data_IF_152595308149
#
_entry.id   IF_152595308149
#
_cell.length_a   1.000
_cell.length_b   1.000
_cell.length_c   1.000
_cell.angle_alpha   90.00
_cell.angle_beta   90.00
_cell.angle_gamma   90.00
#
_symmetry.space_group_name_H-M   'P 1'
#
loop_
_entity.id
_entity.type
_entity.pdbx_description
1 polymer ?
#
# COMPACT_ATOMS: atom_id res chain seq x y z
N UNK A 1 9.17 20.52 14.10
CA UNK A 1 9.13 19.17 14.02
C UNK A 1 7.86 18.91 15.01
N UNK A 2 7.70 17.87 15.39
CA UNK A 2 6.81 17.27 16.67
C UNK A 2 7.31 17.54 17.85
N UNK A 3 8.49 17.78 18.25
CA UNK A 3 9.06 17.72 19.44
C UNK A 3 9.29 19.62 19.49
N UNK A 4 9.64 20.07 19.01
CA UNK A 4 9.41 21.46 18.75
C UNK A 4 7.95 22.46 18.45
N UNK A 5 7.02 21.63 18.14
CA UNK A 5 5.26 21.64 18.37
C UNK A 5 5.11 21.49 20.24
N UNK A 6 5.88 20.30 20.75
CA UNK A 6 4.99 19.35 22.00
C UNK A 6 5.64 21.04 23.30
N UNK A 7 6.90 21.50 23.21
CA UNK A 7 7.86 22.17 23.49
C UNK A 7 8.91 22.52 22.81
N UNK A 8 9.30 24.49 22.72
CA UNK A 8 9.65 24.57 22.31
C UNK A 8 11.46 24.06 23.11
N UNK A 9 12.69 24.03 22.51
CA UNK A 9 14.29 23.68 23.21
C UNK A 9 14.24 22.54 23.53
N UNK A 10 12.69 21.64 23.40
CA UNK A 10 12.92 19.96 23.78
C UNK A 10 14.21 19.19 23.43
N UNK A 11 14.54 19.37 22.01
CA UNK A 11 15.97 18.91 21.39
C UNK A 11 17.49 19.82 21.44
N UNK A 12 17.19 21.29 22.07
CA UNK A 12 17.68 22.08 22.34
C UNK A 12 18.60 22.51 21.13
N UNK A 13 17.62 22.81 20.23
CA UNK A 13 18.51 23.38 18.32
C UNK A 13 17.15 24.49 18.31
N UNK A 14 18.18 25.21 18.08
CA UNK A 14 17.58 26.71 17.42
C UNK A 14 16.97 26.67 15.97
N UNK A 15 17.31 25.69 15.35
CA UNK A 15 17.31 25.60 13.84
C UNK A 15 17.17 24.21 13.66
N UNK A 16 16.19 23.78 12.61
CA UNK A 16 16.52 22.51 11.92
C UNK A 16 17.90 22.30 11.29
N UNK A 17 18.60 23.80 10.45
CA UNK A 17 19.47 23.15 9.78
C UNK A 17 20.91 22.73 10.84
N UNK A 18 20.74 22.95 12.18
CA UNK A 18 21.65 22.92 12.58
C UNK A 18 21.15 22.06 13.39
N UNK A 19 20.27 20.89 13.57
CA UNK A 19 19.60 19.89 13.93
C UNK A 19 20.16 18.74 12.91
N UNK A 20 19.61 18.87 11.64
CA UNK A 20 19.96 17.87 10.41
C UNK A 20 21.56 17.58 10.60
N UNK A 21 22.22 18.92 10.70
CA UNK A 21 23.45 18.91 10.49
C UNK A 21 24.47 18.04 11.85
N UNK A 22 23.79 17.74 12.45
CA UNK A 22 23.89 17.04 13.87
C UNK A 22 24.04 15.48 13.73
N UNK A 23 22.59 15.47 12.80
CA UNK A 23 22.15 13.99 12.93
C UNK A 23 21.99 13.67 11.56
N UNK A 24 22.81 13.95 10.33
CA UNK A 24 22.72 13.54 8.99
C UNK A 24 23.53 14.25 8.34
N UNK A 25 24.66 13.84 7.24
CA UNK A 25 25.19 13.73 6.10
C UNK A 25 24.23 14.10 4.89
N UNK A 26 24.89 15.20 4.51
CA UNK A 26 24.14 15.89 2.67
C UNK A 26 24.70 15.52 1.93
N UNK A 27 24.10 14.91 1.07
CA UNK A 27 24.70 15.03 -0.62
C UNK A 27 23.97 15.89 -1.36
N UNK A 28 24.80 16.79 -2.48
CA UNK A 28 24.04 17.18 -3.53
C UNK A 28 23.72 16.07 -4.74
N UNK A 29 23.06 16.01 -5.06
CA UNK A 29 22.33 15.44 -6.03
C UNK A 29 21.13 16.39 -7.29
N UNK A 30 21.77 16.49 -8.39
CA UNK A 30 21.67 17.10 -9.47
C UNK A 30 20.20 16.67 -10.08
N UNK A 31 18.82 16.92 -10.26
CA UNK A 31 18.01 15.84 -11.16
C UNK A 31 17.42 17.23 -11.43
N UNK A 32 17.27 16.90 -12.65
CA UNK A 32 16.29 17.93 -14.11
C UNK A 32 17.51 19.48 -13.69
N UNK A 33 18.42 19.29 -13.95
CA UNK A 33 19.07 20.60 -13.91
C UNK A 33 19.21 22.08 -12.03
N UNK A 34 18.96 21.17 -11.53
CA UNK A 34 18.74 21.68 -10.40
C UNK A 34 19.51 20.78 -9.43
N UNK A 35 20.17 21.31 -8.48
CA UNK A 35 21.13 20.78 -7.58
C UNK A 35 20.11 21.14 -6.67
N UNK A 36 19.58 19.96 -5.31
CA UNK A 36 19.02 19.47 -4.44
C UNK A 36 19.84 18.63 -3.35
N UNK A 37 19.76 19.07 -1.83
CA UNK A 37 20.21 18.25 -0.91
C UNK A 37 19.46 17.29 -0.66
N UNK A 38 20.18 16.01 -0.53
CA UNK A 38 19.27 15.14 -0.09
C UNK A 38 19.76 14.32 1.15
N UNK A 39 19.50 13.70 1.77
CA UNK A 39 20.36 12.85 2.94
C UNK A 39 21.10 11.87 2.27
N UNK A 40 22.29 11.83 2.61
CA UNK A 40 23.04 10.19 2.25
C UNK A 40 23.33 9.50 2.93
N UNK A 41 23.53 9.93 4.71
CA UNK A 41 23.59 8.81 5.68
C UNK A 41 23.10 9.96 7.53
N UNK A 42 22.40 9.25 7.98
CA UNK A 42 22.14 8.98 9.77
C UNK A 42 22.84 9.34 10.23
N UNK A 43 23.75 10.07 11.17
CA UNK A 43 24.92 10.02 11.75
C UNK A 43 24.06 10.53 13.69
N UNK A 44 25.06 10.07 14.73
CA UNK A 44 24.92 10.43 16.13
C UNK A 44 23.27 10.10 16.49
N UNK A 45 23.29 8.96 16.29
CA UNK A 45 21.30 8.05 16.58
C UNK A 45 21.22 7.43 17.66
N UNK A 46 22.66 7.42 17.97
CA UNK A 46 22.40 7.16 19.82
C UNK A 46 22.27 8.20 20.43
N UNK A 47 23.36 9.34 20.39
CA UNK A 47 22.90 10.56 21.17
C UNK A 47 21.68 11.39 20.87
N UNK A 48 20.62 11.02 19.75
CA UNK A 48 19.61 11.44 19.82
C UNK A 48 18.23 10.75 20.54
N UNK A 49 18.42 9.27 20.57
CA UNK A 49 17.82 8.22 21.10
C UNK A 49 17.71 8.49 22.25
N UNK A 50 18.92 9.01 23.34
CA UNK A 50 19.08 9.19 25.04
C UNK A 50 18.41 10.45 25.03
N UNK A 51 18.56 11.63 24.65
CA UNK A 51 17.85 12.59 23.96
C UNK A 51 16.65 12.73 24.20
N UNK A 52 15.90 11.68 23.02
CA UNK A 52 14.39 11.40 23.07
C UNK A 52 13.84 10.87 24.48
N UNK A 53 14.61 9.65 24.81
CA UNK A 53 13.97 8.83 26.10
C UNK A 53 13.85 9.46 27.41
N UNK A 54 14.29 10.58 27.45
CA UNK A 54 14.08 12.06 28.63
C UNK A 54 12.35 11.91 28.29
N UNK A 55 11.70 12.57 27.32
CA UNK A 55 10.51 12.95 27.25
C UNK A 55 9.21 12.03 26.29
N UNK A 56 9.78 10.79 25.88
CA UNK A 56 8.91 10.32 24.80
C UNK A 56 9.18 8.46 25.60
N UNK A 57 8.21 7.84 25.51
CA UNK A 57 8.07 6.37 26.05
C UNK A 57 7.60 5.26 24.70
N UNK A 58 8.90 4.60 24.19
CA UNK A 58 9.30 3.40 23.16
C UNK A 58 8.79 2.20 23.67
N UNK A 59 7.59 1.67 23.40
CA UNK A 59 6.53 0.21 23.45
C UNK A 59 6.55 -0.64 22.62
N UNK A 60 7.46 -1.89 22.54
CA UNK A 60 7.03 -2.65 21.29
C UNK A 60 5.91 -3.58 21.61
N UNK A 61 5.46 -4.21 20.42
CA UNK A 61 4.21 -4.79 20.86
C UNK A 61 5.27 -6.58 21.56
N UNK A 62 6.09 -6.72 20.35
CA UNK A 62 7.03 -7.95 20.99
C UNK A 62 7.41 -7.67 22.68
N UNK A 63 7.64 -6.99 23.66
CA UNK A 63 7.98 -6.38 24.72
C UNK A 63 6.76 -6.89 25.43
N UNK A 64 5.51 -6.61 25.07
CA UNK A 64 4.36 -6.31 26.20
C UNK A 64 3.37 -7.08 26.00
N UNK A 65 3.03 -7.56 25.03
CA UNK A 65 2.19 -8.99 24.34
C UNK A 65 2.69 -10.22 23.89
N UNK A 66 2.06 -11.49 24.45
CA UNK A 66 2.48 -12.58 24.38
C UNK A 66 1.50 -13.03 23.07
N UNK A 67 2.31 -13.17 21.38
CA UNK A 67 1.46 -12.70 20.06
C UNK A 67 2.11 -14.03 19.65
N UNK A 68 1.39 -15.06 19.01
CA UNK A 68 1.97 -15.97 18.04
C UNK A 68 2.97 -14.96 16.90
N UNK A 69 3.66 -15.61 16.59
CA UNK A 69 4.62 -15.57 15.16
C UNK A 69 3.62 -14.97 13.74
N UNK A 70 3.90 -14.24 12.96
CA UNK A 70 3.65 -13.79 11.91
C UNK A 70 4.16 -14.89 10.79
N UNK A 71 3.14 -15.46 10.42
CA UNK A 71 3.27 -16.34 9.13
C UNK A 71 2.87 -15.42 7.77
N UNK A 72 4.22 -15.60 7.08
CA UNK A 72 4.18 -15.20 5.89
C UNK A 72 4.05 -16.08 4.57
N UNK A 73 3.00 -16.36 4.05
CA UNK A 73 2.50 -17.20 3.03
C UNK A 73 3.03 -16.34 1.83
N UNK A 74 3.24 -17.09 0.62
CA UNK A 74 2.96 -16.57 -1.21
C UNK A 74 2.45 -17.62 -1.61
N UNK A 75 1.09 -17.43 -2.32
CA UNK A 75 0.51 -17.98 -3.50
C UNK A 75 0.82 -17.39 -5.45
N UNK A 76 1.78 -18.57 -5.97
CA UNK A 76 1.76 -18.23 -6.88
C UNK A 76 0.41 -18.17 -7.88
N UNK A 77 0.31 -17.37 -8.85
CA UNK A 77 -1.02 -17.45 -9.45
C UNK A 77 -0.17 -17.63 -11.24
N UNK A 78 -0.40 -18.47 -12.30
CA UNK A 78 -0.41 -18.84 -13.44
C UNK A 78 -1.12 -17.67 -13.92
N UNK A 79 -0.75 -16.58 -14.73
CA UNK A 79 -1.52 -16.02 -15.89
C UNK A 79 -2.25 -16.87 -16.94
N UNK A 80 -3.55 -16.47 -16.97
CA UNK A 80 -4.10 -17.25 -18.67
C UNK A 80 -3.54 -16.69 -19.29
N UNK A 81 -3.80 -17.98 -20.53
CA UNK A 81 -3.64 -17.92 -21.95
C UNK A 81 -3.78 -16.26 -22.65
N UNK A 82 -4.81 -16.08 -22.42
CA UNK A 82 -5.37 -14.64 -22.66
C UNK A 82 -3.94 -13.90 -22.41
N UNK A 83 -4.58 -13.98 -20.82
CA UNK A 83 -3.31 -12.90 -19.69
C UNK A 83 -2.45 -12.58 -20.47
N UNK A 84 -1.55 -13.69 -20.75
CA UNK A 84 -0.21 -13.82 -21.09
C UNK A 84 0.22 -13.17 -22.22
N UNK A 85 -0.63 -13.26 -23.53
CA UNK A 85 -0.45 -13.10 -24.52
C UNK A 85 -0.72 -11.31 -24.46
N UNK A 86 -1.50 -10.71 -23.74
CA UNK A 86 -1.86 -9.20 -23.84
C UNK A 86 -0.64 -8.49 -23.08
N UNK A 87 -0.39 -9.43 -22.05
CA UNK A 87 0.95 -9.01 -21.06
C UNK A 87 2.58 -9.02 -22.05
N UNK A 88 2.09 -10.30 -23.09
CA UNK A 88 3.48 -9.97 -23.89
C UNK A 88 3.44 -8.69 -24.61
N UNK A 89 2.28 -8.36 -25.43
CA UNK A 89 2.66 -7.49 -26.28
C UNK A 89 2.50 -6.18 -25.62
N UNK A 90 2.04 -5.67 -25.02
CA UNK A 90 2.15 -4.87 -23.92
C UNK A 90 3.58 -4.62 -23.45
N UNK A 91 4.37 -6.10 -22.78
CA UNK A 91 5.99 -5.57 -22.84
C UNK A 91 6.35 -5.27 -23.61
N UNK A 92 6.42 -5.89 -25.17
CA UNK A 92 7.42 -5.91 -26.33
C UNK A 92 7.15 -4.43 -26.38
N UNK A 93 6.15 -3.40 -26.65
CA UNK A 93 5.53 -1.96 -27.31
C UNK A 93 6.68 -1.54 -26.27
N UNK A 94 6.38 -1.79 -24.79
CA UNK A 94 7.38 -0.81 -24.07
C UNK A 94 8.67 -1.13 -23.71
N UNK A 95 9.12 -2.13 -24.11
CA UNK A 95 10.67 -2.49 -24.79
C UNK A 95 11.02 -1.78 -25.92
N UNK A 96 10.40 -1.87 -26.96
CA UNK A 96 10.51 -0.92 -28.40
C UNK A 96 10.31 0.50 -28.36
N UNK A 97 9.70 1.07 -26.94
CA UNK A 97 9.78 2.45 -26.84
C UNK A 97 10.79 3.03 -25.95
N UNK A 98 11.41 1.98 -25.43
CA UNK A 98 12.83 2.32 -24.29
C UNK A 98 13.76 2.55 -25.41
N UNK A 99 14.01 1.39 -26.87
CA UNK A 99 14.36 1.62 -27.41
C UNK A 99 14.99 2.77 -28.31
N UNK A 100 14.09 2.71 -28.67
CA UNK A 100 13.76 4.28 -29.77
C UNK A 100 13.89 5.21 -29.02
N UNK A 101 14.51 5.56 -28.05
CA UNK A 101 15.11 6.78 -27.07
C UNK A 101 13.97 7.73 -26.97
N UNK A 102 12.57 7.35 -27.14
CA UNK A 102 11.58 8.04 -26.63
C UNK A 102 10.97 8.14 -25.52
N UNK A 103 11.50 8.36 -24.61
CA UNK A 103 10.63 7.95 -23.48
C UNK A 103 11.08 9.14 -22.20
N UNK A 104 9.83 9.70 -22.20
CA UNK A 104 9.74 10.64 -20.87
C UNK A 104 9.28 9.83 -19.89
N UNK A 105 9.72 9.98 -18.72
CA UNK A 105 9.86 9.01 -17.73
C UNK A 105 8.36 8.75 -17.24
N UNK A 106 7.23 9.28 -17.45
CA UNK A 106 5.77 9.43 -17.32
C UNK A 106 5.75 8.08 -18.28
N UNK A 107 6.01 7.71 -19.59
CA UNK A 107 4.99 6.57 -20.38
C UNK A 107 5.96 5.44 -19.71
N UNK A 108 6.99 5.71 -19.20
CA UNK A 108 7.51 4.41 -18.62
C UNK A 108 7.07 3.64 -17.24
N UNK A 109 6.26 5.19 -16.57
CA UNK A 109 5.38 4.23 -15.44
C UNK A 109 4.00 3.98 -16.07
N UNK A 110 2.80 4.67 -17.05
CA UNK A 110 2.31 4.66 -17.63
C UNK A 110 1.86 2.93 -17.90
N UNK A 111 3.28 2.26 -18.61
CA UNK A 111 3.23 1.54 -19.43
C UNK A 111 3.35 0.23 -18.18
N UNK A 112 4.07 0.18 -16.71
CA UNK A 112 4.23 -0.67 -15.99
C UNK A 112 3.04 -0.66 -15.23
N UNK A 113 2.40 0.51 -15.34
CA UNK A 113 0.87 0.49 -14.61
C UNK A 113 -0.14 -0.25 -15.01
N UNK A 114 0.09 -0.28 -16.14
CA UNK A 114 -0.98 -1.15 -17.61
C UNK A 114 -0.81 -2.51 -17.44
N UNK A 115 0.68 -3.07 -17.38
CA UNK A 115 1.42 -4.21 -17.36
C UNK A 115 0.84 -5.02 -15.73
N UNK A 116 1.27 -4.04 -14.63
CA UNK A 116 0.28 -4.74 -13.36
C UNK A 116 -1.37 -4.56 -13.94
N UNK A 117 -2.34 -3.78 -13.81
CA UNK A 117 -3.32 -4.13 -14.58
C UNK A 117 -3.52 -5.30 -15.25
N UNK A 118 -3.30 -5.52 -16.21
CA UNK A 118 -3.36 -6.81 -16.87
C UNK A 118 -2.88 -8.27 -15.89
N UNK A 119 -1.56 -7.90 -15.22
CA UNK A 119 -1.98 -9.17 -13.93
C UNK A 119 -2.84 -9.51 -12.88
N UNK A 120 -3.25 -7.87 -12.73
CA UNK A 120 -4.40 -8.16 -12.28
C UNK A 120 -5.93 -8.66 -13.00
N UNK A 121 -5.92 -8.73 -13.83
CA UNK A 121 -6.70 -9.30 -15.01
C UNK A 121 -7.65 -7.99 -15.04
N UNK A 122 -7.51 -6.68 -15.65
CA UNK A 122 -8.24 -5.76 -16.14
C UNK A 122 -7.07 -4.91 -16.82
N UNK A 123 -8.02 -4.06 -17.65
CA UNK A 123 -6.60 -2.92 -18.54
C UNK A 123 -8.12 -1.52 -18.54
N UNK A 124 -7.28 -0.52 -18.40
CA UNK A 124 -8.15 0.70 -18.73
C UNK A 124 -7.38 1.35 -19.69
N UNK A 125 -8.33 1.68 -20.37
CA UNK A 125 -7.83 1.97 -21.66
C UNK A 125 -7.88 4.07 -21.70
N UNK A 126 -7.13 4.92 -22.61
CA UNK A 126 -7.05 6.20 -22.57
C UNK A 126 -8.15 6.97 -22.15
N UNK A 127 -9.28 6.17 -22.69
CA UNK A 127 -10.93 6.64 -22.55
C UNK A 127 -11.30 6.73 -21.28
N UNK A 128 -10.55 5.86 -19.96
CA UNK A 128 -10.96 5.58 -19.32
C UNK A 128 -11.61 4.35 -18.58
N UNK A 129 -12.58 3.88 -20.20
CA UNK A 129 -13.06 2.50 -20.02
C UNK A 129 -12.24 1.76 -19.24
N UNK A 130 -12.40 0.41 -18.93
CA UNK A 130 -11.91 -0.55 -18.28
C UNK A 130 -12.57 -1.70 -18.38
N UNK A 131 -11.84 -2.74 -19.53
CA UNK A 131 -12.19 -4.15 -20.32
C UNK A 131 -11.38 -5.29 -18.72
N UNK A 132 -12.39 -5.92 -18.93
CA UNK A 132 -12.16 -7.47 -17.54
C UNK A 132 -11.33 -8.52 -18.48
N UNK A 133 -10.34 -8.92 -17.94
CA UNK A 133 -9.25 -10.00 -18.53
C UNK A 133 -9.19 -11.13 -17.52
N UNK A 134 -10.06 -12.46 -18.26
CA UNK A 134 -10.27 -13.48 -17.50
C UNK A 134 -9.07 -14.02 -16.76
N UNK A 135 -9.25 -14.16 -15.39
CA UNK A 135 -7.83 -14.28 -15.01
C UNK A 135 -8.70 -15.30 -13.59
N UNK A 136 -7.23 -16.05 -13.19
CA UNK A 136 -7.25 -17.06 -11.83
C UNK A 136 -7.65 -16.23 -10.50
N UNK A 137 -6.98 -15.13 -10.43
CA UNK A 137 -6.68 -14.48 -8.86
C UNK A 137 -7.95 -14.32 -7.98
N UNK A 138 -9.23 -13.89 -8.25
CA UNK A 138 -10.52 -14.12 -7.83
C UNK A 138 -10.61 -15.56 -6.95
N UNK A 139 -10.44 -16.43 -8.18
CA UNK A 139 -10.38 -17.96 -7.68
C UNK A 139 -9.57 -18.50 -6.76
N UNK A 140 -8.15 -18.08 -6.60
CA UNK A 140 -7.19 -17.90 -6.05
C UNK A 140 -7.48 -17.67 -4.34
N UNK A 141 -7.74 -16.25 -4.65
CA UNK A 141 -8.62 -15.49 -2.86
C UNK A 141 -9.47 -15.90 -2.20
N UNK A 142 -10.75 -16.62 -3.61
CA UNK A 142 -11.89 -17.75 -2.84
C UNK A 142 -11.03 -18.62 -2.20
N UNK A 143 -10.56 -19.57 -2.41
CA UNK A 143 -9.76 -20.40 -1.87
C UNK A 143 -9.03 -20.34 -0.59
N UNK A 144 -8.20 -19.19 -0.84
CA UNK A 144 -7.30 -18.62 0.67
C UNK A 144 -8.36 -18.12 1.48
N UNK A 145 -9.91 -17.86 0.80
CA UNK A 145 -10.73 -17.12 2.07
C UNK A 145 -11.31 -18.30 2.52
N UNK A 146 -11.62 -19.60 1.59
CA UNK A 146 -12.68 -20.90 2.59
C UNK A 146 -11.04 -21.55 3.33
N UNK A 147 -9.77 -21.05 2.93
CA UNK A 147 -8.72 -21.82 4.12
C UNK A 147 -8.71 -21.02 5.58
N UNK A 148 -9.18 -19.28 5.49
CA UNK A 148 -9.20 -18.63 6.74
C UNK A 148 -10.48 -19.11 7.65
N UNK A 149 -10.56 -19.64 9.07
CA UNK A 149 -10.83 -19.78 10.10
C UNK A 149 -11.44 -18.26 10.57
N UNK A 150 -10.87 -17.30 10.69
CA UNK A 150 -11.34 -16.12 10.85
C UNK A 150 -11.61 -14.98 9.86
N UNK A 151 -11.46 -13.78 10.66
CA UNK A 151 -12.04 -12.68 9.97
C UNK A 151 -10.35 -12.70 9.21
N UNK A 152 -10.65 -11.51 7.87
CA UNK A 152 -9.61 -11.34 7.53
C UNK A 152 -9.78 -9.48 6.51
N UNK A 153 -8.48 -9.45 6.33
CA UNK A 153 -8.47 -7.50 5.88
C UNK A 153 -7.59 -8.56 4.36
N UNK A 154 -8.36 -7.78 3.20
CA UNK A 154 -8.32 -7.60 1.91
C UNK A 154 -7.45 -6.46 1.36
N UNK A 155 -6.27 -6.74 1.16
CA UNK A 155 -5.88 -4.99 0.17
C UNK A 155 -5.60 -5.33 -1.40
N UNK A 156 -6.28 -4.50 -2.03
CA UNK A 156 -6.06 -4.33 -3.00
C UNK A 156 -5.80 -3.27 -3.73
N UNK A 157 -5.32 -2.94 -4.97
CA UNK A 157 -4.70 -1.12 -5.33
C UNK A 157 -5.54 -0.72 -6.08
N UNK A 158 -6.42 -1.52 -7.34
CA UNK A 158 -7.48 -1.11 -7.88
C UNK A 158 -8.86 -1.27 -7.46
N UNK A 159 -9.61 0.19 -7.59
CA UNK A 159 -10.88 -0.39 -7.73
C UNK A 159 -11.98 -0.87 -8.58
N UNK A 160 -11.55 -1.44 -9.76
CA UNK A 160 -11.97 -2.43 -10.04
C UNK A 160 -11.47 -3.82 -9.61
N UNK A 161 -10.73 -4.03 -8.62
CA UNK A 161 -10.48 -5.20 -8.20
C UNK A 161 -11.00 -5.31 -6.83
N UNK A 162 -11.75 -3.86 -6.15
CA UNK A 162 -12.32 -4.03 -5.22
C UNK A 162 -13.73 -4.55 -5.37
N UNK A 163 -14.20 -3.89 -6.26
CA UNK A 163 -15.13 -3.68 -6.83
C UNK A 163 -15.80 -5.81 -7.13
N UNK A 164 -14.87 -6.20 -7.69
CA UNK A 164 -14.95 -7.33 -8.14
C UNK A 164 -14.76 -8.20 -6.81
N UNK A 165 -13.82 -7.93 -5.74
CA UNK A 165 -13.99 -8.99 -4.29
C UNK A 165 -15.27 -8.70 -3.62
N UNK A 166 -15.62 -7.51 -3.31
CA UNK A 166 -16.90 -7.60 -3.25
C UNK A 166 -18.04 -8.13 -3.13
N UNK A 167 -17.95 -8.19 -4.39
CA UNK A 167 -19.20 -8.92 -5.86
C UNK A 167 -19.05 -10.43 -5.44
N UNK A 168 -17.89 -11.16 -5.60
CA UNK A 168 -17.51 -12.37 -5.50
C UNK A 168 -17.57 -12.97 -4.23
N UNK A 169 -16.96 -12.19 -3.35
CA UNK A 169 -16.95 -12.38 -1.56
C UNK A 169 -18.81 -12.28 -1.24
N UNK A 170 -19.21 -11.58 -1.63
CA UNK A 170 -21.18 -10.94 -1.24
C UNK A 170 -22.10 -12.46 -2.04
N UNK A 171 -21.42 -12.96 -3.12
CA UNK A 171 -22.29 -14.04 -3.70
C UNK A 171 -22.10 -15.17 -3.10
N UNK A 172 -20.67 -15.64 -2.41
CA UNK A 172 -20.40 -16.94 -1.99
C UNK A 172 -20.74 -16.83 -0.02
N UNK A 173 -20.49 -15.58 0.51
CA UNK A 173 -20.67 -15.67 1.82
C UNK A 173 -22.07 -15.28 2.08
N UNK A 174 -22.70 -14.07 1.44
CA UNK A 174 -24.26 -13.56 1.77
C UNK A 174 -23.64 -12.47 1.62
N UNK A 175 -25.06 -11.53 1.37
CA UNK A 175 -24.78 -9.95 1.98
C UNK A 175 -24.25 -10.42 3.26
N UNK A 176 -23.58 -8.50 3.43
CA UNK A 176 -23.01 -8.51 4.80
C UNK A 176 -21.83 -9.07 5.30
N UNK A 177 -21.69 -9.91 4.66
CA UNK A 177 -20.29 -10.74 5.08
C UNK A 177 -19.01 -10.07 4.75
N UNK A 178 -19.41 -9.17 3.40
CA UNK A 178 -17.87 -8.29 3.87
C UNK A 178 -18.08 -6.56 3.54
N UNK A 179 -16.99 -5.83 3.83
CA UNK A 179 -17.31 -4.39 4.12
C UNK A 179 -16.17 -3.81 3.36
N UNK A 180 -16.31 -2.89 2.73
CA UNK A 180 -15.21 -2.00 1.88
C UNK A 180 -14.86 -1.14 2.83
N UNK A 181 -13.51 -0.38 2.67
CA UNK A 181 -12.64 0.84 3.34
C UNK A 181 -11.57 0.83 2.35
N UNK A 182 -12.18 2.14 1.03
CA UNK A 182 -11.15 2.88 0.18
C UNK A 182 -11.70 3.97 -0.48
N UNK A 183 -11.06 4.41 -1.36
CA UNK A 183 -11.42 6.46 -1.59
C UNK A 183 -13.10 6.50 -2.14
N UNK A 184 -13.70 5.39 -2.33
CA UNK A 184 -14.81 5.58 -2.87
C UNK A 184 -15.84 5.07 -1.38
N UNK A 185 -15.20 5.16 -1.01
CA UNK A 185 -15.97 4.85 0.43
C UNK A 185 -16.92 5.97 1.23
N UNK A 186 -17.95 6.60 0.79
CA UNK A 186 -18.13 7.72 1.79
C UNK A 186 -17.66 7.87 3.20
N UNK A 187 -17.47 8.90 3.48
CA UNK A 187 -16.89 9.42 5.08
C UNK A 187 -17.63 8.54 5.94
N UNK A 188 -19.25 8.79 6.04
CA UNK A 188 -20.30 8.27 6.98
C UNK A 188 -20.23 7.18 7.37
N UNK A 189 -19.88 6.39 5.94
CA UNK A 189 -19.58 4.74 6.27
C UNK A 189 -18.42 4.41 6.60
N UNK A 190 -17.59 4.73 6.84
CA UNK A 190 -16.39 4.48 7.20
C UNK A 190 -16.16 4.20 8.32
N UNK A 191 -16.42 4.35 9.22
CA UNK A 191 -17.17 3.89 10.72
C UNK A 191 -17.47 3.15 10.86
N UNK A 192 -18.76 3.05 10.62
CA UNK A 192 -19.96 2.27 10.62
C UNK A 192 -19.28 0.44 10.10
N UNK A 193 -18.42 0.79 9.23
CA UNK A 193 -17.97 -0.32 7.71
C UNK A 193 -16.41 -1.19 8.90
N UNK A 194 -15.84 -0.36 9.94
CA UNK A 194 -15.06 -0.91 10.93
C UNK A 194 -15.74 -1.06 11.84
N UNK A 195 -16.52 -0.47 12.73
CA UNK A 195 -17.44 -1.19 13.53
C UNK A 195 -18.12 -2.15 13.27
N UNK A 196 -18.86 -2.34 12.34
CA UNK A 196 -19.60 -3.94 11.63
C UNK A 196 -18.66 -5.15 11.27
N UNK A 197 -17.22 -4.88 10.81
CA UNK A 197 -16.13 -5.67 10.65
C UNK A 197 -15.72 -6.19 11.60
N UNK A 198 -15.26 -5.30 13.15
CA UNK A 198 -15.01 -5.52 14.21
C UNK A 198 -16.06 -6.74 15.22
N UNK A 199 -17.22 -5.89 15.13
CA UNK A 199 -18.41 -6.52 16.01
C UNK A 199 -19.24 -7.74 15.50
N UNK A 200 -19.41 -7.52 14.25
CA UNK A 200 -20.61 -8.71 13.80
C UNK A 200 -20.15 -9.40 13.37
N UNK A 201 -19.84 -10.83 13.57
CA UNK A 201 -19.54 -12.64 13.21
C UNK A 201 -19.39 -12.77 12.13
N UNK A 202 -20.74 -12.19 11.46
CA UNK A 202 -21.17 -12.10 10.28
C UNK A 202 -20.14 -11.56 9.17
N UNK A 203 -19.77 -10.51 9.68
CA UNK A 203 -18.76 -9.54 8.63
C UNK A 203 -17.56 -10.37 8.99
N UNK A 204 -17.07 -11.05 7.82
CA UNK A 204 -15.98 -11.54 8.16
C UNK A 204 -14.67 -11.11 7.27
N UNK A 205 -15.21 -10.38 6.54
CA UNK A 205 -14.31 -9.72 5.23
C UNK A 205 -14.39 -8.24 5.67
N UNK A 206 -13.10 -7.22 5.67
CA UNK A 206 -12.59 -6.08 4.76
C UNK A 206 -12.06 -5.94 3.74
N UNK A 207 -12.26 -5.15 2.81
CA UNK A 207 -11.72 -4.81 1.61
C UNK A 207 -11.13 -3.70 1.73
N UNK A 208 -9.45 -2.82 1.07
CA UNK A 208 -9.81 -1.65 1.13
C UNK A 208 -8.56 -1.39 0.43
N UNK A 209 -8.27 -0.03 0.22
CA UNK A 209 -6.63 0.56 -0.45
C UNK A 209 -5.48 0.25 0.71
N UNK A 210 -4.29 -0.17 0.35
CA UNK A 210 -3.08 0.41 1.69
C UNK A 210 -3.37 1.66 1.77
N UNK A 211 -3.52 2.56 0.59
CA UNK A 211 -3.27 4.34 1.01
C UNK A 211 -4.65 4.80 1.69
N UNK A 212 -5.16 4.11 2.08
CA UNK A 212 -6.78 4.65 2.44
C UNK A 212 -6.69 3.76 4.49
N UNK A 213 -6.51 2.61 4.45
CA UNK A 213 -6.70 1.81 5.37
C UNK A 213 -5.58 1.13 6.35
N UNK A 214 -4.19 1.44 5.81
CA UNK A 214 -3.06 0.66 6.58
C UNK A 214 -2.40 1.70 7.23
N UNK A 215 -3.37 2.82 7.68
CA UNK A 215 -3.03 4.17 8.96
C UNK A 215 -3.81 4.39 9.59
N UNK A 216 -3.26 4.74 10.81
CA UNK A 216 -4.66 5.35 11.88
C UNK A 216 -6.18 4.48 11.93
N UNK A 217 -6.23 3.65 11.73
CA UNK A 217 -7.60 2.73 12.17
C UNK A 217 -6.82 1.67 12.92
N UNK A 218 -7.91 0.89 13.37
CA UNK A 218 -7.46 -0.59 14.63
C UNK A 218 -8.47 -1.11 13.63
N UNK A 219 -8.15 -2.78 13.26
CA UNK A 219 -9.26 -3.72 12.32
C UNK A 219 -9.09 -5.12 13.49
#
# INVERSE_FOLDING_TARGET
>A
SQCEFLSPWLLDYTSYYAFRNRYAEMKTMHVHGRSIQVVDKFKNLGELSDTLKNFSYRVLKEDCLDLPDKIYMKRNITLTPDQFKIYKQMKDQAIAMLNGKVTSTVNVLTQLMRLQQITCGHFTADDGSTQAIKNNRITELMDVLEETEGKAIIWAHYQYDITNIIKEVTKKYGLGSIVDYYGLTPQEERQPNIKKFQDNPKCRFIVGTPSTGGYGITL
#
